data_IF_136013667278
#
_entry.id   IF_136013667278
#
_cell.length_a   1.000
_cell.length_b   1.000
_cell.length_c   1.000
_cell.angle_alpha   90.00
_cell.angle_beta   90.00
_cell.angle_gamma   90.00
#
_symmetry.space_group_name_H-M   'P 1'
#
loop_
_entity.id
_entity.type
_entity.pdbx_description
1 polymer ?
#
# COMPACT_ATOMS: atom_id res chain seq x y z
N UNK A 1 20.17 -5.71 -11.55
CA UNK A 1 20.34 -4.48 -11.26
C UNK A 1 18.51 -3.91 -11.86
N UNK A 2 17.97 -4.10 -11.35
CA UNK A 2 16.38 -3.48 -12.06
C UNK A 2 15.64 -2.13 -11.49
N UNK A 3 15.81 -0.94 -12.01
CA UNK A 3 15.28 -0.29 -12.03
C UNK A 3 13.48 -0.67 -12.11
N UNK A 4 12.63 -0.44 -11.43
CA UNK A 4 11.46 -0.94 -11.10
C UNK A 4 10.81 0.63 -11.16
N UNK A 5 10.42 0.66 -12.94
CA UNK A 5 9.59 1.92 -13.23
C UNK A 5 8.66 2.47 -12.41
N UNK A 6 8.03 1.16 -11.57
CA UNK A 6 6.68 1.78 -11.26
C UNK A 6 7.02 2.11 -9.30
N UNK A 7 8.62 2.31 -8.72
CA UNK A 7 9.27 2.44 -7.68
C UNK A 7 8.20 3.80 -6.81
N UNK A 8 8.13 4.68 -7.62
CA UNK A 8 8.00 5.91 -7.43
C UNK A 8 6.50 6.11 -6.88
N UNK A 9 5.64 5.18 -7.86
CA UNK A 9 3.92 5.37 -7.93
C UNK A 9 3.59 4.44 -6.37
N UNK A 10 4.32 3.13 -6.73
CA UNK A 10 4.54 2.18 -5.26
C UNK A 10 4.53 3.17 -4.23
N UNK A 11 5.74 3.86 -3.69
CA UNK A 11 5.67 4.83 -2.87
C UNK A 11 4.94 5.69 -2.32
N UNK A 12 4.41 6.55 -3.61
CA UNK A 12 3.54 7.68 -3.44
C UNK A 12 2.31 6.79 -2.99
N UNK A 13 1.43 5.90 -3.31
CA UNK A 13 0.73 5.39 -3.16
C UNK A 13 0.65 4.74 -1.66
N UNK A 14 1.69 4.04 -1.50
CA UNK A 14 1.97 4.00 0.20
C UNK A 14 1.69 5.39 1.35
N UNK A 15 2.56 6.35 0.38
CA UNK A 15 2.33 7.53 1.48
C UNK A 15 0.92 8.22 1.29
N UNK A 16 -0.26 7.77 0.31
CA UNK A 16 -1.46 8.53 0.50
C UNK A 16 -2.39 7.19 1.65
N UNK A 17 -1.81 6.13 1.86
CA UNK A 17 -2.22 5.10 2.47
C UNK A 17 -2.06 5.97 4.25
N UNK A 18 -0.59 5.73 4.08
CA UNK A 18 -0.39 6.61 5.55
C UNK A 18 -1.02 7.68 6.04
N UNK A 19 -1.01 8.45 5.25
CA UNK A 19 -1.70 9.87 5.03
C UNK A 19 -3.33 9.80 5.33
N UNK A 20 -4.02 8.76 4.67
CA UNK A 20 -5.38 8.81 4.56
C UNK A 20 -5.82 8.17 6.33
N UNK A 21 -5.23 7.00 7.02
CA UNK A 21 -5.20 6.14 8.05
C UNK A 21 -4.64 6.49 8.81
N UNK A 22 -3.65 7.87 9.05
CA UNK A 22 -3.18 8.38 10.39
C UNK A 22 -1.78 7.70 10.83
N UNK A 23 -1.39 6.89 9.58
CA UNK A 23 -0.25 6.16 10.27
C UNK A 23 1.10 6.89 10.17
N UNK A 24 1.61 7.07 11.21
CA UNK A 24 3.20 7.89 11.55
C UNK A 24 3.83 6.56 10.72
N UNK A 25 5.35 7.48 10.71
CA UNK A 25 6.21 6.43 10.06
C UNK A 25 6.87 5.81 11.21
N UNK A 26 6.62 5.83 12.22
CA UNK A 26 7.78 5.10 13.48
C UNK A 26 6.33 3.63 13.63
N UNK A 27 5.14 3.70 13.44
CA UNK A 27 4.27 3.03 13.70
C UNK A 27 4.12 1.77 12.64
N UNK A 28 4.50 2.88 11.60
CA UNK A 28 4.85 1.85 9.80
C UNK A 28 6.51 0.44 9.98
N UNK A 29 7.14 1.35 10.61
CA UNK A 29 8.12 1.04 10.84
C UNK A 29 8.13 -0.49 11.88
N UNK A 30 7.36 0.01 12.40
CA UNK A 30 7.29 -1.22 13.96
C UNK A 30 7.30 -2.01 13.39
N UNK A 31 5.99 -2.21 12.47
CA UNK A 31 4.99 -3.51 11.95
C UNK A 31 5.90 -3.93 10.82
N UNK A 32 6.20 -3.27 10.40
CA UNK A 32 7.51 -3.81 9.16
C UNK A 32 8.84 -4.50 9.70
N UNK A 33 9.29 -4.26 10.65
CA UNK A 33 10.42 -4.82 11.46
C UNK A 33 10.00 -5.85 12.09
N UNK A 34 8.71 -6.50 12.63
CA UNK A 34 8.13 -7.08 13.03
C UNK A 34 8.02 -8.40 12.09
N UNK A 35 7.63 -8.00 10.79
CA UNK A 35 7.26 -8.93 9.46
C UNK A 35 8.77 -9.32 8.41
N UNK A 36 10.22 -9.20 9.28
CA UNK A 36 11.66 -9.36 8.86
C UNK A 36 11.82 -8.01 7.99
N UNK A 37 11.13 -7.08 8.18
CA UNK A 37 11.99 -5.63 7.46
C UNK A 37 13.52 -5.59 7.96
N UNK A 38 14.50 -5.24 6.54
CA UNK A 38 15.85 -5.41 6.96
C UNK A 38 15.89 -3.64 7.25
N UNK A 39 14.93 -2.67 6.23
CA UNK A 39 15.53 -1.60 7.01
C UNK A 39 15.19 -0.33 7.95
N UNK A 40 16.32 0.18 8.95
CA UNK A 40 15.85 1.11 9.41
C UNK A 40 14.67 1.94 9.68
N UNK A 41 14.21 2.86 10.84
CA UNK A 41 13.37 3.90 10.80
C UNK A 41 13.99 5.11 9.68
N UNK A 42 15.41 5.18 9.92
CA UNK A 42 15.18 6.70 8.69
C UNK A 42 15.36 5.95 7.57
N UNK A 43 15.76 4.81 7.22
CA UNK A 43 15.74 4.37 5.72
C UNK A 43 13.97 4.38 5.27
N UNK A 44 13.75 3.76 6.32
CA UNK A 44 11.64 3.95 5.56
C UNK A 44 11.64 5.70 5.57
N UNK A 45 11.81 6.61 6.21
CA UNK A 45 11.60 7.75 5.99
C UNK A 45 12.36 8.22 4.78
N UNK A 46 13.53 7.81 4.68
CA UNK A 46 13.95 8.32 3.28
C UNK A 46 13.82 7.80 1.92
N UNK A 47 13.26 6.49 1.99
CA UNK A 47 12.44 6.02 0.91
C UNK A 47 11.17 6.67 0.96
N UNK A 48 10.34 6.84 1.79
CA UNK A 48 9.24 7.71 2.07
C UNK A 48 9.11 8.74 1.60
N UNK A 49 10.54 9.66 1.34
CA UNK A 49 10.83 10.97 1.12
C UNK A 49 11.36 10.65 -0.59
N UNK A 50 11.79 9.59 -1.06
CA UNK A 50 12.18 9.35 -2.13
C UNK A 50 13.69 9.55 -2.59
N UNK A 51 14.24 9.81 -1.36
CA UNK A 51 15.98 10.06 -1.11
C UNK A 51 16.75 8.49 -1.52
N UNK A 52 16.12 7.27 -1.35
CA UNK A 52 16.79 6.12 -1.62
C UNK A 52 15.66 5.59 -2.39
N UNK A 53 16.25 4.04 -2.75
CA UNK A 53 15.09 2.99 -3.54
C UNK A 53 15.55 1.63 -2.51
N UNK A 54 14.51 0.86 -2.13
CA UNK A 54 14.11 -0.50 -1.82
C UNK A 54 14.07 -1.07 -2.46
N UNK A 55 14.51 -2.79 -2.47
CA UNK A 55 14.53 -3.46 -2.83
C UNK A 55 12.51 -4.22 -3.57
N UNK A 56 12.96 -4.79 -4.10
CA UNK A 56 11.09 -5.05 -4.52
C UNK A 56 10.56 -5.86 -3.12
N UNK A 57 11.00 -6.49 -2.22
CA UNK A 57 10.62 -7.56 -1.30
C UNK A 57 10.16 -6.31 -0.14
N UNK A 58 11.35 -5.66 0.29
CA UNK A 58 11.06 -4.75 1.40
C UNK A 58 9.74 -4.02 0.90
N UNK A 59 10.12 -3.13 -0.57
CA UNK A 59 8.66 -2.44 -0.82
C UNK A 59 7.15 -2.65 -0.20
N UNK A 60 7.15 -4.17 -0.99
CA UNK A 60 6.07 -4.72 -0.70
C UNK A 60 5.82 -5.22 0.76
N UNK A 61 6.79 -5.55 1.34
CA UNK A 61 6.90 -5.47 3.01
C UNK A 61 6.33 -4.16 4.04
N UNK A 62 6.43 -3.03 3.17
CA UNK A 62 5.98 -2.23 3.94
C UNK A 62 4.76 -1.67 3.14
N UNK A 63 4.10 -1.75 2.11
CA UNK A 63 2.60 -1.82 1.78
C UNK A 63 1.76 -3.39 2.41
N UNK A 64 2.22 -3.97 2.57
CA UNK A 64 2.03 -5.05 3.80
C UNK A 64 1.59 -4.71 5.46
N UNK A 65 2.55 -4.23 5.98
CA UNK A 65 2.30 -3.48 6.91
C UNK A 65 1.38 -2.30 6.94
N UNK A 66 1.62 -1.73 6.01
CA UNK A 66 0.52 -0.38 6.48
C UNK A 66 -0.48 -1.11 5.64
N UNK A 67 -1.08 -1.60 5.17
CA UNK A 67 -2.39 -2.69 5.05
C UNK A 67 -2.83 -2.94 5.96
N UNK A 68 -1.80 -3.88 7.12
CA UNK A 68 -2.75 -4.82 8.43
C UNK A 68 -2.89 -3.46 9.44
N UNK A 69 -1.98 -2.17 9.33
CA UNK A 69 -2.52 -0.96 10.03
C UNK A 69 -3.92 -0.64 9.85
N UNK A 70 -4.02 -0.35 8.89
CA UNK A 70 -5.27 -0.10 7.92
C UNK A 70 -6.18 -0.85 8.45
N UNK A 71 -6.11 -2.04 8.19
CA UNK A 71 -7.39 -2.84 8.88
C UNK A 71 -7.47 -3.29 10.33
N UNK A 72 -6.96 -2.96 10.97
CA UNK A 72 -6.09 -2.55 12.76
C UNK A 72 -7.35 -1.41 12.84
N UNK A 73 -7.43 -0.35 12.16
CA UNK A 73 -8.06 1.01 12.22
C UNK A 73 -9.26 1.04 12.86
N UNK A 74 -10.30 1.87 13.88
CA UNK A 74 -11.11 2.11 14.00
C UNK A 74 -12.16 2.42 12.93
N UNK A 75 -11.98 3.66 12.18
CA UNK A 75 -13.05 3.69 10.72
C UNK A 75 -13.03 2.01 10.32
N UNK A 76 -11.60 1.36 9.68
CA UNK A 76 -12.05 0.10 9.20
C UNK A 76 -12.90 -0.83 10.26
N UNK A 77 -13.15 -0.91 11.65
CA UNK A 77 -13.62 -1.73 12.10
C UNK A 77 -15.07 -1.47 12.38
N UNK A 78 -15.33 0.10 12.50
CA UNK A 78 -16.78 0.62 12.48
C UNK A 78 -17.40 0.78 11.08
N UNK A 79 -16.86 0.44 9.82
CA UNK A 79 -17.43 0.05 8.65
C UNK A 79 -17.51 1.46 8.17
N UNK A 80 -17.23 2.50 8.79
CA UNK A 80 -17.56 4.20 7.91
C UNK A 80 -16.98 4.57 7.69
N UNK A 81 -15.46 3.63 7.24
CA UNK A 81 -14.44 3.85 5.72
C UNK A 81 -14.26 3.44 4.75
N UNK A 82 -14.36 2.82 4.17
CA UNK A 82 -12.76 1.91 3.00
C UNK A 82 -11.61 3.17 2.52
N UNK A 83 -10.80 2.55 3.61
CA UNK A 83 -9.02 3.55 3.17
C UNK A 83 -8.31 2.73 1.79
N UNK A 84 -7.56 3.71 1.62
CA UNK A 84 -6.57 3.58 0.18
C UNK A 84 -5.92 2.46 0.90
N UNK A 85 -6.03 1.44 0.34
CA UNK A 85 -4.98 0.44 0.16
C UNK A 85 -3.54 0.56 -0.79
N UNK A 86 -2.27 0.23 0.20
CA UNK A 86 -1.11 0.36 -0.53
C UNK A 86 -0.75 -0.81 -1.32
N UNK A 87 -0.25 -0.33 -2.85
CA UNK A 87 -0.04 -1.45 -4.02
C UNK A 87 1.22 -2.55 -3.40
N UNK A 88 0.84 -3.49 -3.61
CA UNK A 88 2.32 -4.44 -4.05
C UNK A 88 2.86 -3.60 -5.73
N UNK A 89 3.90 -4.44 -5.70
CA UNK A 89 4.57 -4.25 -7.05
C UNK A 89 4.24 -4.61 -8.13
N UNK A 90 3.80 -6.61 -7.89
CA UNK A 90 2.91 -6.90 -8.89
C UNK A 90 1.82 -6.01 -9.92
N UNK A 91 0.81 -5.32 -8.47
CA UNK A 91 0.28 -4.71 -8.90
C UNK A 91 -0.21 -3.83 -9.66
N UNK A 92 1.17 -2.45 -10.09
CA UNK A 92 1.70 -1.73 -10.73
C UNK A 92 2.12 -2.49 -11.72
N UNK A 93 2.52 -3.39 -12.16
CA UNK A 93 3.36 -3.81 -13.17
C UNK A 93 2.11 -4.55 -14.25
N UNK A 94 0.96 -5.22 -13.74
CA UNK A 94 0.01 -5.28 -14.15
C UNK A 94 -0.36 -4.67 -16.10
N UNK A 95 -0.77 -4.80 -16.65
CA UNK A 95 -1.92 -4.57 -17.74
C UNK A 95 -2.95 -2.93 -17.29
N UNK A 96 -2.84 -2.04 -16.78
CA UNK A 96 -3.39 -0.79 -16.59
C UNK A 96 -4.69 -0.92 -16.65
N UNK A 97 -5.84 -1.17 -15.85
CA UNK A 97 -7.28 -1.70 -15.81
C UNK A 97 -8.05 -2.38 -15.65
N UNK A 98 -8.38 -2.42 -14.76
CA UNK A 98 -9.79 -2.76 -15.11
C UNK A 98 -10.34 -1.91 -13.78
N UNK A 99 -11.17 -1.18 -14.73
CA UNK A 99 -11.85 -0.12 -14.28
C UNK A 99 -13.56 -0.33 -13.92
N UNK A 100 -14.21 -0.64 -13.14
CA UNK A 100 -15.52 -0.19 -12.84
C UNK A 100 -16.71 -1.11 -13.81
N UNK A 101 -17.90 -0.71 -12.92
CA UNK A 101 -19.10 -1.69 -12.91
C UNK A 101 -20.17 -2.34 -13.43
N UNK A 102 -20.41 -3.08 -13.64
CA UNK A 102 -21.91 -3.74 -14.35
C UNK A 102 -22.81 -4.46 -13.08
N UNK A 103 -22.92 -3.66 -12.53
CA UNK A 103 -24.69 -3.81 -11.35
C UNK A 103 -25.18 -3.51 -13.04
N UNK A 104 -25.87 -4.57 -13.69
CA UNK A 104 -26.80 -4.41 -14.76
C UNK A 104 -27.53 -5.22 -14.38
N UNK A 105 -28.67 -5.42 -13.26
CA UNK A 105 -30.11 -5.64 -13.39
C UNK A 105 -30.88 -6.03 -14.64
N UNK A 106 -31.88 -6.77 -14.83
CA UNK A 106 -31.95 -7.21 -15.89
C UNK A 106 -32.60 -8.83 -16.88
N UNK A 107 -33.92 -8.98 -16.96
CA UNK A 107 -34.43 -10.24 -15.91
C UNK A 107 -35.11 -10.88 -17.34
N UNK A 108 -34.78 -12.40 -16.91
CA UNK A 108 -35.58 -13.79 -17.23
C UNK A 108 -36.56 -13.25 -18.76
N UNK A 109 -36.11 -14.02 -19.81
CA UNK A 109 -37.17 -14.86 -20.89
C UNK A 109 -35.98 -15.68 -21.57
N UNK A 110 -36.12 -16.65 -22.58
CA UNK A 110 -37.76 -17.22 -22.66
C UNK A 110 -37.24 -18.98 -23.33
#
# INVERSE_FOLDING_TARGET
>A
MGFDPHEPEQRNRLGATMTDADITVGGLWLRYFGMGGSAGEYEVNAYLQGLISLPVPQRDLLAMAANELVDESPEVITGEKHPLLAPYADQLNGPAQLNGPASGDGPERA
#
